data_IF_119899415809
#
_entry.id   IF_119899415809
#
_cell.length_a   1.000
_cell.length_b   1.000
_cell.length_c   1.000
_cell.angle_alpha   90.00
_cell.angle_beta   90.00
_cell.angle_gamma   90.00
#
_symmetry.space_group_name_H-M   'P 1'
#
loop_
_entity.id
_entity.type
_entity.pdbx_description
1 polymer ?
#
# COMPACT_ATOMS: atom_id res chain seq x y z
N UNK A 1 -26.49 13.02 5.67
CA UNK A 1 -26.33 11.53 4.73
C UNK A 1 -24.99 11.54 4.56
N UNK A 2 -24.40 10.29 5.11
CA UNK A 2 -23.22 9.80 5.10
C UNK A 2 -23.23 8.65 3.55
N UNK A 3 -22.46 9.35 2.95
CA UNK A 3 -22.22 8.98 1.38
C UNK A 3 -21.36 7.56 1.42
N UNK A 4 -21.68 6.51 1.58
CA UNK A 4 -20.41 5.48 1.43
C UNK A 4 -20.20 5.75 -0.17
N UNK A 5 -18.75 5.83 -0.07
CA UNK A 5 -18.39 5.67 -1.44
C UNK A 5 -17.93 4.30 -1.97
N UNK A 6 -18.33 4.26 -3.24
CA UNK A 6 -18.27 2.77 -4.17
C UNK A 6 -17.26 2.30 -3.66
N UNK A 7 -16.80 0.64 -3.37
CA UNK A 7 -15.65 0.14 -3.04
C UNK A 7 -15.20 -0.79 -5.00
N UNK A 8 -14.16 0.61 -5.31
CA UNK A 8 -13.75 0.23 -6.28
C UNK A 8 -12.53 -1.87 -6.30
N UNK A 9 -12.78 -2.42 -6.87
CA UNK A 9 -12.13 -3.75 -7.26
C UNK A 9 -11.21 -3.80 -8.20
N UNK A 10 -10.20 -4.08 -7.80
CA UNK A 10 -8.83 -4.18 -9.12
C UNK A 10 -8.65 -5.40 -9.49
N UNK A 11 -9.73 -6.82 -10.07
CA UNK A 11 -9.49 -8.10 -10.01
C UNK A 11 -8.24 -8.79 -10.65
N UNK A 12 -7.56 -7.17 -11.58
CA UNK A 12 -6.42 -8.33 -12.52
C UNK A 12 -5.54 -7.14 -12.20
N UNK A 13 -5.03 -6.66 -11.48
CA UNK A 13 -4.13 -5.52 -11.17
C UNK A 13 -3.13 -6.79 -10.78
N UNK A 14 -1.90 -6.61 -11.93
CA UNK A 14 -0.45 -7.20 -11.24
C UNK A 14 -0.08 -6.26 -11.08
N UNK A 15 0.18 -5.14 -11.06
CA UNK A 15 1.25 -3.75 -10.99
C UNK A 15 0.87 -2.52 -10.76
N UNK A 16 1.11 -2.12 -9.59
CA UNK A 16 0.66 -0.78 -9.17
C UNK A 16 1.47 0.60 -8.93
N UNK A 17 1.92 1.58 -9.74
CA UNK A 17 3.23 2.29 -9.61
C UNK A 17 2.70 3.61 -8.84
N UNK A 18 3.18 4.37 -7.82
CA UNK A 18 2.88 5.12 -6.69
C UNK A 18 4.01 6.32 -6.74
N UNK A 19 4.86 6.05 -7.85
CA UNK A 19 6.05 6.54 -7.59
C UNK A 19 5.60 8.32 -7.51
N UNK A 20 4.80 8.75 -8.26
CA UNK A 20 4.38 9.95 -8.33
C UNK A 20 3.03 10.35 -7.79
N UNK A 21 2.41 9.64 -7.46
CA UNK A 21 0.76 9.53 -6.89
C UNK A 21 1.06 10.17 -5.32
N UNK A 22 0.24 11.67 -5.30
CA UNK A 22 -0.28 12.58 -3.92
C UNK A 22 -0.11 10.86 -3.00
N UNK A 23 0.01 11.48 -1.77
CA UNK A 23 0.02 10.75 -0.80
C UNK A 23 -1.09 10.22 0.09
N UNK A 24 -2.54 10.94 -0.60
CA UNK A 24 -3.15 10.45 -0.26
C UNK A 24 -4.23 9.66 -1.46
N UNK A 25 -3.87 9.79 -2.10
CA UNK A 25 -3.93 8.18 -2.95
C UNK A 25 -3.01 6.83 -2.94
N UNK A 26 -2.10 6.88 -2.44
CA UNK A 26 -0.88 5.97 -1.94
C UNK A 26 -1.92 5.30 -0.58
N UNK A 27 -2.54 6.46 0.28
CA UNK A 27 -2.96 6.21 1.52
C UNK A 27 -4.65 5.31 0.89
N UNK A 28 -5.31 5.66 0.14
CA UNK A 28 -6.27 5.15 -0.62
C UNK A 28 -6.50 4.06 -0.92
N UNK A 29 -5.20 3.08 -1.56
CA UNK A 29 -4.78 2.36 -1.94
C UNK A 29 -4.58 0.93 -0.64
N UNK A 30 -3.65 1.69 0.30
CA UNK A 30 -3.32 1.01 1.14
C UNK A 30 -3.77 0.47 2.40
N UNK A 31 -4.61 1.57 2.67
CA UNK A 31 -5.43 1.78 3.85
C UNK A 31 -6.62 0.99 3.53
N UNK A 32 -7.05 0.32 2.27
CA UNK A 32 -8.32 -0.57 2.04
C UNK A 32 -9.55 0.45 2.30
N UNK A 33 -9.52 1.77 2.14
CA UNK A 33 -10.64 2.59 2.38
C UNK A 33 -11.68 3.06 1.46
N UNK A 34 -11.12 2.66 0.04
CA UNK A 34 -12.07 2.39 -1.39
C UNK A 34 -11.73 1.42 -1.88
N UNK A 35 -10.69 0.99 -2.14
CA UNK A 35 -9.88 0.13 -2.98
C UNK A 35 -9.67 -1.35 -2.45
N UNK A 36 -9.97 -2.22 -3.15
CA UNK A 36 -9.35 -4.12 -2.71
C UNK A 36 -8.65 -4.53 -3.99
N UNK A 37 -7.45 -4.55 -3.27
CA UNK A 37 -6.02 -4.99 -4.20
C UNK A 37 -6.22 -6.13 -4.14
N UNK A 38 -6.15 -7.28 -5.71
CA UNK A 38 -6.17 -8.97 -5.78
C UNK A 38 -5.00 -8.44 -5.23
N UNK A 39 -4.65 -10.35 -5.04
CA UNK A 39 -3.56 -11.30 -4.23
C UNK A 39 -2.79 -10.85 -5.34
N UNK A 40 -1.11 -11.33 -5.03
CA UNK A 40 0.12 -11.38 -6.23
C UNK A 40 -0.22 -9.51 -6.55
N UNK A 41 0.20 -8.42 -5.97
CA UNK A 41 0.52 -7.38 -6.70
C UNK A 41 1.41 -6.84 -6.34
N UNK A 42 2.49 -6.59 -7.04
CA UNK A 42 3.88 -6.10 -7.38
C UNK A 42 3.96 -4.27 -7.28
N UNK A 43 4.14 -3.58 -6.53
CA UNK A 43 4.33 -2.49 -5.84
C UNK A 43 5.29 -1.61 -6.29
N UNK A 44 5.22 -0.56 -6.85
CA UNK A 44 6.66 0.37 -7.23
C UNK A 44 6.29 1.56 -6.05
N UNK A 45 6.85 2.43 -5.32
CA UNK A 45 6.57 3.17 -4.43
C UNK A 45 8.12 3.95 -4.43
N UNK A 46 8.35 5.37 -3.82
CA UNK A 46 9.03 6.00 -3.46
C UNK A 46 9.36 5.63 -1.68
N UNK A 47 10.97 5.71 -1.52
CA UNK A 47 10.94 5.21 -0.20
C UNK A 47 10.09 6.58 1.40
N UNK A 48 10.39 7.65 0.40
CA UNK A 48 10.20 8.95 1.55
C UNK A 48 8.22 9.01 1.24
N UNK A 49 7.59 8.51 0.76
CA UNK A 49 5.99 8.47 0.61
C UNK A 49 5.71 7.10 1.37
N UNK A 50 6.71 5.96 1.38
CA UNK A 50 6.68 4.99 2.77
C UNK A 50 6.78 5.28 3.69
N UNK A 51 7.45 5.80 3.87
CA UNK A 51 8.94 6.49 4.94
C UNK A 51 7.28 7.20 6.20
N UNK A 52 6.62 8.60 5.33
CA UNK A 52 5.35 8.63 5.58
C UNK A 52 4.47 8.07 6.27
N UNK A 53 3.90 6.95 5.51
CA UNK A 53 3.10 5.95 5.57
C UNK A 53 3.33 5.18 7.29
N UNK A 54 5.17 4.90 7.04
CA UNK A 54 5.34 4.55 8.43
C UNK A 54 5.04 5.33 9.65
N UNK A 55 4.74 6.52 10.17
CA UNK A 55 4.31 7.30 11.47
C UNK A 55 2.71 6.60 11.36
N UNK A 56 1.75 5.94 10.66
CA UNK A 56 1.04 5.59 9.88
C UNK A 56 0.61 3.91 9.90
N UNK A 57 1.87 3.41 9.93
CA UNK A 57 2.05 1.40 10.17
C UNK A 57 2.12 1.47 11.58
N UNK A 58 0.56 2.07 12.24
CA UNK A 58 -0.31 1.54 13.31
C UNK A 58 -1.54 1.20 13.50
N UNK A 59 -2.21 1.75 11.81
CA UNK A 59 -3.52 1.14 11.47
C UNK A 59 -3.39 -0.05 11.28
N UNK A 60 -4.02 -1.05 11.23
CA UNK A 60 -4.41 -2.66 11.17
C UNK A 60 -5.06 -2.73 9.67
N UNK A 61 -5.74 -1.44 9.10
CA UNK A 61 -6.07 -1.63 7.90
C UNK A 61 -5.03 -1.11 6.84
N UNK A 62 -4.23 -0.83 7.18
CA UNK A 62 -2.91 -1.10 6.20
C UNK A 62 -2.67 -2.48 5.96
N UNK A 63 -2.52 -3.17 6.80
CA UNK A 63 -1.89 -4.08 6.97
C UNK A 63 -2.51 -4.97 6.23
N UNK A 64 -3.87 -5.27 5.57
CA UNK A 64 -4.27 -6.39 5.24
C UNK A 64 -4.19 -6.14 3.74
N UNK A 65 -3.72 -4.97 2.94
CA UNK A 65 -4.03 -4.70 1.82
C UNK A 65 -2.31 -4.74 1.42
N UNK A 66 -1.50 -4.04 2.50
CA UNK A 66 0.36 -4.58 2.21
C UNK A 66 0.71 -5.82 2.60
N UNK A 67 -0.23 -6.55 3.13
CA UNK A 67 -0.31 -8.29 2.91
C UNK A 67 -0.23 -8.86 1.82
N UNK A 68 -1.15 -8.47 0.48
CA UNK A 68 -1.06 -8.80 -0.82
C UNK A 68 -0.26 -8.65 -1.63
N UNK A 69 0.64 -8.17 -1.20
CA UNK A 69 1.94 -6.97 -2.10
C UNK A 69 3.19 -8.35 -1.94
N UNK A 70 3.35 -9.11 -3.01
CA UNK A 70 4.30 -9.79 -3.30
C UNK A 70 5.91 -9.38 -3.79
N UNK A 71 5.76 -8.16 -4.39
CA UNK A 71 6.77 -7.68 -4.75
C UNK A 71 6.95 -6.06 -4.46
N UNK A 72 7.64 -5.34 -3.81
CA UNK A 72 7.78 -3.90 -3.24
C UNK A 72 9.04 -3.58 -4.02
N UNK A 73 9.16 -2.56 -5.13
CA UNK A 73 10.20 -1.52 -5.96
C UNK A 73 9.82 -0.67 -5.52
N UNK A 74 11.55 -0.05 -4.43
CA UNK A 74 11.92 1.27 -4.19
C UNK A 74 13.19 1.39 -4.59
N UNK A 75 13.15 2.90 -5.50
CA UNK A 75 14.21 2.89 -6.56
C UNK A 75 15.22 3.71 -5.45
N UNK A 76 14.84 4.24 -4.20
CA UNK A 76 15.88 5.03 -3.28
C UNK A 76 16.42 3.76 -2.69
N UNK A 77 17.80 4.29 -1.69
CA UNK A 77 17.93 3.48 -0.37
C UNK A 77 17.12 3.50 0.44
N UNK A 78 17.02 1.76 0.65
CA UNK A 78 15.63 1.03 1.61
C UNK A 78 16.28 0.88 2.77
N UNK A 79 16.01 1.47 3.60
CA UNK A 79 16.29 0.60 5.27
C UNK A 79 14.98 -0.01 5.79
N UNK A 80 15.10 -1.12 5.46
CA UNK A 80 14.22 -1.35 6.12
C UNK A 80 13.65 -0.87 7.70
N UNK A 81 12.04 -0.82 7.79
CA UNK A 81 11.40 -1.29 9.44
C UNK A 81 11.77 -2.09 9.61
N UNK A 82 11.67 -1.93 11.13
CA UNK A 82 11.89 -2.80 12.62
C UNK A 82 9.87 -3.68 12.60
N UNK A 83 9.33 -3.00 11.98
CA UNK A 83 7.88 -3.42 11.59
C UNK A 83 7.39 -3.71 10.28
N UNK A 84 8.65 -3.90 9.14
CA UNK A 84 8.60 -4.29 8.13
C UNK A 84 7.51 -5.28 7.46
N UNK A 85 8.26 -6.35 8.16
CA UNK A 85 7.17 -7.71 7.43
C UNK A 85 5.88 -8.21 8.65
N UNK A 86 5.93 -7.20 9.29
CA UNK A 86 4.90 -7.66 9.84
C UNK A 86 3.08 -6.75 8.99
N UNK A 87 3.55 -5.95 8.38
CA UNK A 87 2.99 -5.42 7.17
C UNK A 87 3.16 -5.81 5.77
N UNK A 88 4.52 -6.24 5.10
CA UNK A 88 4.88 -6.99 4.37
C UNK A 88 5.11 -9.14 4.31
N UNK A 89 4.71 -9.43 4.94
CA UNK A 89 4.94 -10.76 5.21
C UNK A 89 5.25 -11.72 3.96
N UNK A 90 4.79 -11.16 2.93
CA UNK A 90 5.04 -11.78 1.36
C UNK A 90 6.45 -11.59 0.70
N UNK A 91 7.08 -10.66 1.52
CA UNK A 91 8.16 -9.84 0.90
C UNK A 91 9.22 -10.54 1.79
#
# INVERSE_FOLDING_TARGET
KQYSLPFITFSHLVKLHLNLAHIDYVEQFLYERNAHLPRQLSLQIQYGTLSILKINFTNYAARVNCAKIQRLVIKEQFVCPQNFHSYFPLL
#
